data_IF_546242206328
#
_entry.id   IF_546242206328
#
_cell.length_a   1.000
_cell.length_b   1.000
_cell.length_c   1.000
_cell.angle_alpha   90.00
_cell.angle_beta   90.00
_cell.angle_gamma   90.00
#
_symmetry.space_group_name_H-M   'P 1'
#
loop_
_entity.id
_entity.type
_entity.pdbx_description
1 polymer ?
#
# COMPACT_ATOMS: atom_id res chain seq x y z
N UNK A 1 -40.89 11.55 -22.67
CA UNK A 1 -39.85 11.16 -21.99
C UNK A 1 -38.55 12.36 -22.90
N UNK A 2 -38.16 13.34 -21.20
CA UNK A 2 -37.19 14.23 -21.66
C UNK A 2 -35.90 13.96 -22.10
N UNK A 3 -35.42 13.74 -23.29
CA UNK A 3 -33.93 13.44 -23.13
C UNK A 3 -33.19 14.59 -22.25
N UNK A 4 -32.49 13.97 -21.74
CA UNK A 4 -31.40 14.90 -20.33
C UNK A 4 -30.49 15.13 -21.83
N UNK A 5 -30.30 16.40 -21.99
CA UNK A 5 -28.95 16.87 -22.43
C UNK A 5 -27.51 16.72 -21.82
N UNK A 6 -26.75 15.94 -22.50
CA UNK A 6 -25.62 16.09 -21.48
C UNK A 6 -24.80 16.80 -21.78
N UNK A 7 -23.78 17.53 -21.52
CA UNK A 7 -23.55 18.54 -21.83
C UNK A 7 -22.00 18.14 -22.60
N UNK A 8 -21.49 18.41 -23.63
CA UNK A 8 -20.47 17.98 -23.87
C UNK A 8 -19.35 18.05 -22.94
N UNK A 9 -19.20 18.72 -22.36
CA UNK A 9 -17.99 19.32 -20.98
C UNK A 9 -18.45 17.91 -20.65
N UNK A 10 -19.57 17.85 -19.66
CA UNK A 10 -19.58 16.93 -18.66
C UNK A 10 -19.13 15.01 -19.74
N UNK A 11 -19.22 14.72 -20.97
CA UNK A 11 -18.89 13.62 -21.91
C UNK A 11 -17.36 13.71 -21.27
N UNK A 12 -16.63 14.80 -22.11
CA UNK A 12 -15.10 14.81 -22.36
C UNK A 12 -14.67 14.55 -20.65
N UNK A 13 -15.23 15.22 -19.89
CA UNK A 13 -14.59 15.37 -18.28
C UNK A 13 -14.58 13.53 -17.65
N UNK A 14 -15.81 13.04 -17.83
CA UNK A 14 -15.86 11.47 -17.30
C UNK A 14 -14.70 10.70 -18.74
N UNK A 15 -14.71 11.08 -20.11
CA UNK A 15 -13.69 9.98 -20.90
C UNK A 15 -12.35 10.25 -20.27
N UNK A 16 -12.52 11.77 -19.87
CA UNK A 16 -10.44 11.54 -19.19
C UNK A 16 -10.47 10.92 -18.17
N UNK A 17 -11.36 11.36 -17.04
CA UNK A 17 -11.19 10.51 -15.82
C UNK A 17 -11.36 8.85 -15.89
N UNK A 18 -12.32 8.21 -16.82
CA UNK A 18 -11.84 6.76 -17.03
C UNK A 18 -10.62 6.88 -17.58
N UNK A 19 -10.38 6.80 -18.84
CA UNK A 19 -8.58 6.79 -19.27
C UNK A 19 -8.14 7.48 -18.59
N UNK A 20 -7.68 8.29 -17.48
CA UNK A 20 -6.55 7.90 -16.68
C UNK A 20 -7.20 7.11 -15.55
N UNK A 21 -8.01 7.09 -15.01
CA UNK A 21 -8.72 6.22 -13.36
C UNK A 21 -8.00 4.91 -13.83
N UNK A 22 -8.99 4.43 -14.68
CA UNK A 22 -9.02 2.84 -14.94
C UNK A 22 -7.52 2.61 -14.78
N UNK A 23 -6.46 2.84 -15.82
CA UNK A 23 -5.28 2.17 -16.06
C UNK A 23 -4.75 2.41 -14.21
N UNK A 24 -4.40 3.44 -14.24
CA UNK A 24 -3.75 4.10 -12.47
C UNK A 24 -4.33 2.64 -11.38
N UNK A 25 -5.68 2.76 -11.40
CA UNK A 25 -6.32 1.99 -10.58
C UNK A 25 -5.97 0.13 -10.90
N UNK A 26 -6.03 -0.24 -11.85
CA UNK A 26 -5.19 -1.42 -12.58
C UNK A 26 -4.53 -1.94 -11.88
N UNK A 27 -3.22 -0.87 -12.21
CA UNK A 27 -1.87 -0.61 -11.82
C UNK A 27 -1.82 -0.86 -10.54
N UNK A 28 -2.41 0.11 -9.98
CA UNK A 28 -2.12 -0.35 -8.19
C UNK A 28 -3.04 -1.62 -7.94
N UNK A 29 -3.93 -2.29 -8.21
CA UNK A 29 -4.41 -3.29 -7.85
C UNK A 29 -3.38 -4.52 -8.39
N UNK A 30 -2.77 -4.67 -9.10
CA UNK A 30 -1.74 -5.41 -9.44
C UNK A 30 -0.23 -5.26 -8.78
N UNK A 31 0.35 -3.70 -8.57
CA UNK A 31 1.05 -3.47 -7.59
C UNK A 31 1.13 -4.16 -6.70
N UNK A 32 0.11 -3.72 -5.94
CA UNK A 32 -0.25 -4.48 -4.30
C UNK A 32 -0.19 -5.95 -4.44
N UNK A 33 -1.02 -6.72 -5.41
CA UNK A 33 -0.73 -7.83 -5.28
C UNK A 33 0.60 -8.48 -5.64
N UNK A 34 1.42 -7.67 -6.67
CA UNK A 34 3.03 -8.60 -6.73
C UNK A 34 3.70 -8.31 -5.98
N UNK A 35 3.94 -7.41 -5.02
CA UNK A 35 4.59 -6.77 -3.88
C UNK A 35 4.39 -7.27 -2.79
N UNK A 36 3.23 -7.61 -2.79
CA UNK A 36 2.35 -8.76 -1.44
C UNK A 36 2.79 -9.89 -1.65
N UNK A 37 2.82 -10.53 -2.62
CA UNK A 37 3.33 -11.74 -2.72
C UNK A 37 5.04 -11.97 -2.82
N UNK A 38 5.44 -11.27 -3.37
CA UNK A 38 6.85 -11.20 -3.29
C UNK A 38 7.51 -10.88 -2.27
N UNK A 39 6.91 -9.79 -1.40
CA UNK A 39 7.86 -9.86 -0.05
C UNK A 39 6.99 -11.26 1.18
N UNK A 40 5.95 -11.85 0.81
CA UNK A 40 5.80 -13.35 1.40
C UNK A 40 6.77 -14.31 1.24
N UNK A 41 7.11 -14.57 -0.29
CA UNK A 41 8.36 -15.33 -0.91
C UNK A 41 9.70 -14.85 -0.39
N UNK A 42 9.62 -14.19 -0.38
CA UNK A 42 10.88 -13.68 0.59
C UNK A 42 11.29 -13.70 1.95
N UNK A 43 9.97 -13.22 2.48
CA UNK A 43 9.65 -14.24 4.27
C UNK A 43 9.93 -15.11 4.40
N UNK A 44 9.32 -16.15 3.54
CA UNK A 44 9.60 -17.51 3.20
C UNK A 44 10.43 -18.30 3.39
N UNK A 45 11.32 -17.55 2.65
CA UNK A 45 12.80 -18.17 2.09
C UNK A 45 13.73 -17.68 3.49
N UNK A 46 13.62 -16.19 3.73
CA UNK A 46 14.31 -16.16 5.27
C UNK A 46 13.92 -16.92 5.69
N UNK A 47 12.93 -16.99 6.67
CA UNK A 47 12.27 -17.28 7.56
C UNK A 47 12.82 -19.03 7.89
N UNK A 48 12.59 -20.01 6.77
CA UNK A 48 13.28 -21.07 6.11
C UNK A 48 14.73 -21.54 6.16
N UNK A 49 15.53 -20.12 5.70
CA UNK A 49 17.41 -20.14 6.10
C UNK A 49 17.11 -20.17 7.70
N UNK A 50 16.94 -19.42 8.08
CA UNK A 50 17.24 -19.24 9.65
C UNK A 50 16.68 -20.02 10.19
N UNK A 51 15.50 -20.85 9.67
CA UNK A 51 15.13 -22.18 10.95
C UNK A 51 15.80 -23.44 11.00
N UNK A 52 16.31 -23.50 9.26
CA UNK A 52 17.56 -24.77 8.80
C UNK A 52 18.69 -24.62 9.65
N UNK A 53 19.10 -23.21 8.99
CA UNK A 53 19.96 -22.88 10.06
C UNK A 53 20.58 -23.16 12.08
N UNK A 54 19.01 -22.79 12.28
CA UNK A 54 19.08 -23.24 13.85
C UNK A 54 19.19 -24.21 13.91
N UNK A 55 18.40 -25.18 13.28
CA UNK A 55 18.01 -26.32 13.30
C UNK A 55 19.23 -27.40 13.43
N UNK A 56 20.19 -26.90 12.26
CA UNK A 56 21.29 -28.00 11.83
C UNK A 56 22.46 -27.30 13.00
N UNK A 57 22.51 -25.75 13.40
CA UNK A 57 23.50 -25.54 14.83
C UNK A 57 22.68 -26.35 16.30
N UNK A 58 21.67 -26.41 16.11
CA UNK A 58 21.02 -27.19 17.30
C UNK A 58 21.38 -28.31 17.53
N UNK A 59 21.60 -29.57 16.21
CA UNK A 59 21.60 -30.91 16.09
C UNK A 59 23.23 -31.19 16.14
N UNK A 60 23.68 -30.03 15.59
CA UNK A 60 25.19 -30.09 15.60
C UNK A 60 26.32 -30.22 17.27
N UNK A 61 25.13 -29.40 17.96
CA UNK A 61 25.37 -28.65 19.37
C UNK A 61 25.18 -29.73 20.41
N UNK A 62 23.95 -30.83 20.03
CA UNK A 62 23.38 -31.89 20.49
C UNK A 62 24.12 -33.00 20.52
N UNK A 63 25.14 -33.08 19.32
CA UNK A 63 25.74 -33.99 19.15
C UNK A 63 27.32 -34.03 19.26
N UNK A 64 27.41 -32.59 19.96
CA UNK A 64 28.66 -32.17 20.38
C UNK A 64 28.88 -32.61 22.09
N UNK A 65 27.54 -32.33 22.58
CA UNK A 65 27.07 -32.93 24.40
C UNK A 65 27.31 -34.43 24.41
N UNK A 66 26.53 -35.08 23.25
CA UNK A 66 26.66 -36.67 23.31
C UNK A 66 27.91 -37.17 23.32
N UNK A 67 28.50 -36.61 22.54
CA UNK A 67 29.86 -37.24 22.00
C UNK A 67 30.89 -36.95 23.68
N UNK A 68 31.07 -35.25 24.01
CA UNK A 68 31.49 -35.20 25.74
C UNK A 68 30.64 -35.81 26.47
N UNK A 69 29.49 -36.35 26.88
CA UNK A 69 28.93 -37.28 27.49
C UNK A 69 29.57 -38.82 27.48
N UNK A 70 29.72 -39.43 26.22
CA UNK A 70 30.28 -40.33 26.00
C UNK A 70 31.78 -40.36 27.07
N UNK A 71 32.50 -39.56 26.18
CA UNK A 71 33.60 -39.06 26.55
C UNK A 71 34.26 -39.61 28.17
N UNK A 72 32.96 -38.61 28.81
CA UNK A 72 32.88 -38.81 30.09
C UNK A 72 33.02 -39.97 30.88
N UNK A 73 32.30 -41.16 30.25
CA UNK A 73 31.80 -42.04 30.73
C UNK A 73 32.56 -43.40 30.41
N UNK A 74 33.38 -42.93 29.51
CA UNK A 74 35.27 -43.62 29.23
C UNK A 74 36.07 -43.57 29.65
N UNK A 75 36.38 -42.35 30.37
CA UNK A 75 37.08 -41.78 31.00
C UNK A 75 37.80 -42.67 32.27
N UNK A 76 39.09 -43.32 32.52
CA UNK A 76 39.51 -44.29 33.26
C UNK A 76 39.58 -43.42 34.91
N UNK A 77 39.59 -42.09 35.03
CA UNK A 77 39.04 -41.37 36.26
C UNK A 77 37.82 -41.49 36.51
N UNK A 78 36.90 -41.16 35.94
CA UNK A 78 35.53 -40.90 35.91
C UNK A 78 35.36 -42.51 36.19
N UNK A 79 35.71 -43.25 35.66
CA UNK A 79 35.01 -44.75 35.93
C UNK A 79 35.41 -45.53 37.18
N UNK A 80 36.89 -45.20 37.47
CA UNK A 80 36.95 -46.12 38.70
C UNK A 80 36.61 -44.90 39.99
N UNK A 81 36.26 -43.84 40.01
CA UNK A 81 36.10 -42.75 40.73
C UNK A 81 34.01 -43.42 41.12
N UNK A 82 33.74 -43.81 39.87
CA UNK A 82 31.94 -43.95 39.84
C UNK A 82 31.70 -45.81 40.24
N UNK A 83 33.01 -46.43 40.38
CA UNK A 83 32.43 -47.88 40.35
C UNK A 83 33.00 -48.04 42.09
N UNK A 84 33.88 -47.04 42.80
CA UNK A 84 33.89 -47.02 44.04
C UNK A 84 32.32 -47.03 45.37
N UNK A 85 32.22 -47.64 46.11
CA UNK A 85 31.09 -47.76 46.77
C UNK A 85 30.76 -47.39 47.57
N UNK A 86 32.01 -45.97 47.90
CA UNK A 86 32.06 -44.77 48.78
C UNK A 86 31.57 -43.82 48.04
N UNK A 87 30.97 -42.14 48.30
CA UNK A 87 30.49 -41.11 48.22
C UNK A 87 31.63 -40.56 47.65
N UNK A 88 31.62 -39.49 46.38
CA UNK A 88 32.86 -38.71 45.85
C UNK A 88 32.96 -37.75 46.76
N UNK A 89 33.97 -37.72 46.62
CA UNK A 89 35.32 -36.85 48.33
C UNK A 89 35.00 -35.40 47.00
N UNK A 90 35.01 -34.18 47.88
CA UNK A 90 35.07 -32.60 47.13
C UNK A 90 36.18 -32.88 46.39
N UNK A 91 37.31 -33.08 46.81
CA UNK A 91 38.49 -33.41 45.39
C UNK A 91 38.14 -33.86 44.03
N UNK A 92 37.22 -35.60 44.58
CA UNK A 92 37.06 -36.36 43.08
C UNK A 92 36.14 -35.63 42.25
N UNK A 93 35.39 -34.55 42.88
CA UNK A 93 34.03 -33.63 42.14
C UNK A 93 34.75 -32.79 41.31
N UNK A 94 36.12 -31.75 42.28
CA UNK A 94 36.95 -30.97 41.19
C UNK A 94 37.62 -31.20 40.22
N UNK A 95 38.13 -32.92 40.53
CA UNK A 95 39.07 -33.25 39.40
C UNK A 95 37.90 -33.65 37.91
N UNK A 96 36.81 -33.97 38.21
CA UNK A 96 35.62 -34.41 37.80
C UNK A 96 35.22 -33.24 36.60
N UNK A 97 35.04 -32.22 37.38
CA UNK A 97 34.57 -30.94 36.70
C UNK A 97 35.69 -30.33 35.92
N UNK A 98 36.80 -30.10 36.52
CA UNK A 98 37.99 -30.06 35.50
C UNK A 98 38.18 -30.45 34.15
N UNK A 99 38.36 -32.13 34.33
CA UNK A 99 38.56 -32.75 33.35
C UNK A 99 37.10 -32.70 32.22
N UNK A 100 35.90 -32.69 32.94
CA UNK A 100 35.00 -31.67 31.84
C UNK A 100 34.93 -31.02 31.56
N UNK A 101 35.14 -29.89 31.85
CA UNK A 101 35.54 -28.65 31.28
C UNK A 101 36.67 -28.40 30.51
N UNK A 102 37.66 -29.11 30.42
CA UNK A 102 38.38 -29.67 29.57
C UNK A 102 38.00 -29.92 27.90
N UNK A 103 37.27 -30.56 28.47
CA UNK A 103 36.74 -31.98 27.24
C UNK A 103 36.06 -30.64 26.44
N UNK A 104 35.01 -29.86 27.19
CA UNK A 104 34.00 -29.12 26.44
C UNK A 104 34.60 -27.82 26.31
N UNK A 105 35.64 -27.47 26.83
CA UNK A 105 36.51 -26.02 26.19
C UNK A 105 37.46 -26.43 25.01
N UNK A 106 37.03 -27.32 24.38
CA UNK A 106 37.79 -27.78 23.59
C UNK A 106 36.64 -27.46 21.96
N UNK A 107 35.73 -27.36 21.97
CA UNK A 107 34.07 -27.40 21.25
C UNK A 107 33.84 -25.68 21.31
N UNK A 108 34.28 -24.61 20.38
CA UNK A 108 33.56 -24.03 19.88
C UNK A 108 31.90 -23.95 19.33
N UNK A 109 31.43 -25.22 19.67
CA UNK A 109 30.23 -25.51 19.52
C UNK A 109 29.26 -25.14 20.47
N UNK A 110 29.94 -25.43 21.97
CA UNK A 110 28.99 -25.15 23.17
C UNK A 110 28.68 -23.90 23.82
N UNK A 111 27.80 -23.22 23.58
CA UNK A 111 27.18 -21.93 23.59
C UNK A 111 26.83 -22.64 25.13
N UNK A 112 27.45 -21.82 26.78
CA UNK A 112 27.75 -21.77 27.98
C UNK A 112 26.13 -21.32 28.42
N UNK A 113 26.11 -20.63 27.74
CA UNK A 113 24.03 -19.98 28.18
C UNK A 113 23.10 -21.25 27.81
N UNK A 114 23.30 -21.59 26.99
CA UNK A 114 21.93 -22.89 26.80
C UNK A 114 22.57 -24.02 27.32
N UNK A 115 23.76 -25.19 27.92
CA UNK A 115 23.96 -25.91 28.84
C UNK A 115 24.22 -25.50 29.86
N UNK A 116 23.17 -25.28 30.93
CA UNK A 116 22.95 -24.90 31.96
C UNK A 116 24.01 -25.23 33.21
N UNK A 117 23.87 -26.56 32.98
CA UNK A 117 24.57 -27.48 33.89
C UNK A 117 24.73 -28.97 33.49
N UNK A 118 25.81 -29.65 34.34
CA UNK A 118 25.52 -31.24 33.97
C UNK A 118 26.10 -31.87 35.33
N UNK A 119 24.98 -32.51 35.55
CA UNK A 119 25.14 -33.43 36.38
C UNK A 119 25.43 -35.11 36.79
N UNK A 120 26.35 -35.35 37.56
CA UNK A 120 26.61 -36.98 37.65
C UNK A 120 26.46 -37.41 38.83
N UNK A 121 25.04 -38.59 38.82
CA UNK A 121 24.51 -39.00 39.47
C UNK A 121 24.75 -40.33 40.27
N UNK A 122 25.13 -40.53 41.50
CA UNK A 122 26.05 -41.91 41.70
C UNK A 122 25.23 -42.23 43.63
N UNK A 123 24.67 -42.96 43.43
CA UNK A 123 24.21 -43.30 45.12
C UNK A 123 23.49 -42.02 45.74
N UNK A 124 22.30 -41.66 44.79
CA UNK A 124 21.55 -40.43 45.27
C UNK A 124 22.22 -39.29 45.69
N UNK A 125 23.65 -39.05 45.15
CA UNK A 125 24.68 -38.28 45.13
C UNK A 125 24.21 -37.46 44.12
N UNK A 126 23.92 -35.83 43.63
CA UNK A 126 23.64 -34.96 42.77
C UNK A 126 25.33 -34.01 42.82
N UNK A 127 25.71 -34.82 41.69
CA UNK A 127 27.18 -33.49 41.60
C UNK A 127 27.35 -33.11 40.69
N UNK A 128 27.18 -31.46 40.43
CA UNK A 128 27.26 -30.84 38.86
C UNK A 128 29.09 -30.97 38.71
N UNK A 129 28.95 -31.52 37.62
CA UNK A 129 30.13 -31.63 36.84
C UNK A 129 30.85 -30.50 35.90
N UNK A 130 29.87 -29.48 35.57
CA UNK A 130 29.59 -28.59 34.45
C UNK A 130 28.95 -27.00 34.90
N UNK A 131 29.10 -26.25 35.06
CA UNK A 131 27.91 -25.07 35.24
C UNK A 131 27.19 -25.06 36.27
N UNK A 132 26.86 -26.16 37.23
CA UNK A 132 26.14 -25.99 38.53
C UNK A 132 26.63 -25.65 39.20
N UNK A 133 26.14 -24.70 40.37
CA UNK A 133 26.90 -24.13 41.53
C UNK A 133 26.06 -25.47 42.61
N UNK A 134 27.06 -25.51 43.32
CA UNK A 134 27.24 -26.91 44.08
C UNK A 134 26.29 -26.42 45.38
N UNK A 135 26.03 -25.07 45.25
CA UNK A 135 25.83 -24.84 46.41
C UNK A 135 24.21 -23.76 46.58
N UNK A 136 24.00 -23.36 45.25
CA UNK A 136 22.91 -22.76 44.93
C UNK A 136 21.71 -24.05 44.50
N UNK A 137 20.61 -23.96 44.95
CA UNK A 137 19.14 -24.80 45.05
C UNK A 137 18.57 -25.77 43.81
N UNK A 138 20.08 -25.29 42.62
CA UNK A 138 19.94 -25.90 41.56
C UNK A 138 19.61 -27.42 41.23
N UNK A 139 20.29 -28.28 42.38
CA UNK A 139 19.72 -29.33 42.15
C UNK A 139 18.37 -30.23 42.37
N UNK A 140 17.38 -29.30 42.58
CA UNK A 140 15.96 -29.78 42.90
C UNK A 140 15.64 -29.90 41.72
N UNK A 141 15.64 -29.20 41.00
CA UNK A 141 14.96 -29.19 39.40
C UNK A 141 15.41 -30.47 38.74
N UNK A 142 16.77 -31.03 39.11
CA UNK A 142 17.48 -31.94 38.29
C UNK A 142 16.98 -33.32 39.21
N UNK A 143 16.66 -33.45 40.59
CA UNK A 143 15.88 -34.15 41.40
C UNK A 143 15.03 -34.29 40.84
N UNK A 144 14.06 -33.55 41.06
CA UNK A 144 12.40 -33.55 40.76
C UNK A 144 11.92 -34.49 38.79
N UNK A 145 13.30 -34.00 38.46
CA UNK A 145 13.40 -34.69 37.02
C UNK A 145 13.75 -36.07 37.21
N UNK A 146 14.97 -36.35 37.98
CA UNK A 146 15.64 -37.52 37.31
C UNK A 146 14.38 -38.49 38.20
N UNK A 147 13.63 -37.95 39.42
CA UNK A 147 12.53 -39.02 40.42
C UNK A 147 11.22 -39.50 39.04
N UNK A 148 11.04 -38.71 37.93
CA UNK A 148 10.02 -38.69 37.41
C UNK A 148 10.63 -39.38 35.93
N UNK A 149 11.62 -39.95 35.93
CA UNK A 149 12.18 -40.14 34.51
C UNK A 149 13.29 -41.45 34.81
N UNK A 150 13.61 -42.27 36.10
CA UNK A 150 14.65 -42.73 36.59
C UNK A 150 14.79 -44.03 35.68
N UNK A 151 13.92 -44.30 34.75
CA UNK A 151 14.18 -45.51 33.70
C UNK A 151 14.41 -45.21 32.49
N UNK A 152 14.64 -44.03 32.43
CA UNK A 152 14.63 -43.41 31.04
C UNK A 152 16.53 -43.26 30.72
N UNK A 153 16.81 -43.41 29.83
CA UNK A 153 17.85 -43.85 28.89
C UNK A 153 17.87 -43.08 27.71
N UNK A 154 18.25 -41.84 26.77
CA UNK A 154 18.69 -41.94 25.82
C UNK A 154 19.30 -40.41 25.37
N UNK A 155 20.61 -40.19 25.01
CA UNK A 155 21.57 -39.23 24.80
C UNK A 155 21.05 -38.82 23.71
N UNK A 156 19.76 -39.45 23.06
CA UNK A 156 18.65 -38.54 21.92
C UNK A 156 17.39 -38.40 21.67
N UNK A 157 16.56 -38.18 23.10
CA UNK A 157 15.62 -37.43 23.73
C UNK A 157 16.29 -36.65 24.36
N UNK A 158 15.01 -35.69 24.56
CA UNK A 158 14.99 -34.84 25.87
C UNK A 158 13.83 -34.53 26.40
N UNK A 159 13.86 -35.08 27.66
CA UNK A 159 13.30 -35.23 28.62
C UNK A 159 12.86 -33.59 29.28
N UNK A 160 11.57 -33.24 29.70
CA UNK A 160 10.73 -32.28 30.23
C UNK A 160 9.94 -32.23 31.46
N UNK A 161 9.98 -31.94 32.30
CA UNK A 161 9.15 -31.60 33.52
C UNK A 161 7.52 -30.94 34.01
N UNK A 162 6.85 -31.22 33.96
CA UNK A 162 5.48 -30.25 33.75
C UNK A 162 5.75 -28.91 34.34
N UNK A 163 6.42 -29.08 35.86
CA UNK A 163 6.91 -28.14 36.48
C UNK A 163 7.89 -27.31 36.34
N UNK A 164 8.86 -27.32 35.40
CA UNK A 164 9.75 -26.91 34.97
C UNK A 164 9.98 -26.83 33.51
N UNK A 165 9.26 -25.39 33.32
CA UNK A 165 9.23 -24.43 32.09
C UNK A 165 10.45 -24.00 31.20
N UNK A 166 10.99 -24.41 30.29
CA UNK A 166 12.39 -23.57 29.87
C UNK A 166 13.54 -24.21 30.03
N UNK A 167 13.28 -25.30 30.40
CA UNK A 167 14.31 -26.36 30.48
C UNK A 167 13.90 -27.97 29.82
N UNK A 168 15.29 -28.30 29.15
CA UNK A 168 14.93 -29.84 28.44
C UNK A 168 16.17 -30.59 29.42
N UNK A 169 16.47 -31.87 29.25
CA UNK A 169 17.12 -32.60 29.67
C UNK A 169 17.54 -34.11 29.14
N UNK A 170 19.29 -34.18 28.88
CA UNK A 170 19.13 -35.36 28.71
C UNK A 170 19.92 -36.22 29.48
N UNK A 171 19.16 -37.61 29.48
CA UNK A 171 19.98 -38.69 30.37
C UNK A 171 20.45 -39.29 29.92
N UNK A 172 22.12 -39.79 30.24
CA UNK A 172 22.49 -40.98 30.00
C UNK A 172 22.88 -41.94 31.16
N UNK A 173 23.16 -43.70 30.74
CA UNK A 173 23.81 -44.14 32.13
C UNK A 173 25.04 -44.22 32.11
N UNK A 174 25.55 -44.06 33.09
CA UNK A 174 26.97 -43.82 33.33
C UNK A 174 27.14 -46.02 33.76
N UNK A 175 27.84 -46.34 32.50
CA UNK A 175 28.15 -48.11 32.65
C UNK A 175 29.21 -48.01 33.02
N UNK A 176 29.73 -49.09 33.78
CA UNK A 176 31.16 -49.50 33.96
C UNK A 176 31.52 -50.06 32.98
N UNK A 177 32.80 -50.09 32.21
CA UNK A 177 32.63 -50.89 30.79
C UNK A 177 33.30 -52.05 30.93
N UNK A 178 33.55 -52.52 31.98
CA UNK A 178 33.99 -54.13 32.56
C UNK A 178 32.84 -54.74 32.10
N UNK A 179 32.39 -54.60 33.15
CA UNK A 179 30.80 -55.29 33.28
C UNK A 179 29.35 -55.24 33.10
N UNK A 180 29.07 -54.07 32.05
CA UNK A 180 28.19 -53.12 31.59
C UNK A 180 27.31 -52.67 32.41
N UNK A 181 27.63 -52.67 34.00
CA UNK A 181 26.58 -52.58 35.04
C UNK A 181 26.66 -51.40 35.16
N UNK A 182 25.55 -50.42 35.52
CA UNK A 182 25.14 -49.31 35.39
C UNK A 182 25.86 -48.61 36.68
N UNK A 183 26.63 -47.34 36.46
CA UNK A 183 27.13 -47.43 38.29
C UNK A 183 26.71 -45.99 38.37
N UNK A 184 25.71 -45.14 37.88
CA UNK A 184 25.17 -43.54 37.84
C UNK A 184 24.15 -43.49 36.68
N UNK A 185 24.04 -41.99 36.46
CA UNK A 185 23.60 -41.46 35.54
C UNK A 185 24.47 -40.25 35.27
N UNK A 186 24.43 -39.49 33.86
CA UNK A 186 24.61 -38.17 33.68
C UNK A 186 23.14 -37.70 32.97
N UNK A 187 22.87 -36.02 33.29
CA UNK A 187 21.96 -35.49 33.31
C UNK A 187 22.73 -34.43 33.07
N UNK A 188 22.14 -33.75 31.47
CA UNK A 188 23.05 -32.73 30.70
C UNK A 188 21.56 -31.56 30.82
N UNK A 189 21.51 -30.70 31.64
CA UNK A 189 20.61 -29.40 31.53
C UNK A 189 20.70 -28.34 30.92
N UNK A 190 19.55 -28.53 29.93
CA UNK A 190 19.65 -26.62 28.71
C UNK A 190 18.22 -26.35 29.07
N UNK A 191 18.76 -25.46 29.21
CA UNK A 191 18.24 -23.92 28.78
C UNK A 191 17.68 -23.73 27.39
N UNK A 192 16.19 -23.91 27.11
CA UNK A 192 15.92 -24.08 25.85
C UNK A 192 15.19 -22.48 25.46
N UNK A 193 14.94 -21.45 26.78
CA UNK A 193 14.90 -20.03 25.93
C UNK A 193 16.31 -19.34 25.52
N UNK A 194 17.44 -19.87 26.26
CA UNK A 194 18.42 -19.34 25.80
C UNK A 194 18.50 -19.81 24.29
N UNK A 195 18.30 -21.59 24.36
CA UNK A 195 18.69 -21.79 22.90
C UNK A 195 17.81 -21.27 21.65
N UNK A 196 16.40 -21.14 22.22
CA UNK A 196 15.63 -19.93 21.41
C UNK A 196 16.11 -18.61 21.04
N UNK A 197 16.70 -17.98 21.82
CA UNK A 197 17.24 -16.41 21.71
C UNK A 197 18.27 -16.47 20.71
N UNK A 198 18.98 -18.00 20.60
CA UNK A 198 19.61 -17.74 19.06
C UNK A 198 18.85 -17.58 17.12
N UNK A 199 17.91 -17.83 17.56
CA UNK A 199 17.24 -17.98 16.18
C UNK A 199 17.58 -16.59 15.73
N UNK A 200 17.61 -15.24 16.45
CA UNK A 200 18.06 -14.30 15.31
C UNK A 200 16.97 -13.58 15.01
N UNK A 201 15.77 -14.35 14.93
CA UNK A 201 14.66 -13.48 13.80
C UNK A 201 13.95 -12.44 14.01
N UNK A 202 13.91 -12.43 15.87
CA UNK A 202 13.50 -11.24 16.39
C UNK A 202 13.98 -9.58 16.02
N UNK A 203 15.08 -9.64 15.07
CA UNK A 203 15.71 -8.34 14.61
C UNK A 203 14.93 -7.97 13.25
N UNK A 204 14.45 -8.96 12.54
CA UNK A 204 13.72 -8.53 11.72
C UNK A 204 12.35 -8.67 11.91
N UNK A 205 11.94 -9.74 12.44
CA UNK A 205 10.69 -9.29 13.08
C UNK A 205 9.99 -9.14 14.37
N UNK A 206 9.90 -8.37 14.97
CA UNK A 206 9.91 -8.40 16.51
C UNK A 206 8.92 -9.06 16.84
N UNK A 207 7.77 -9.01 16.47
CA UNK A 207 6.59 -10.36 17.20
C UNK A 207 6.55 -11.73 16.56
N UNK A 208 8.03 -12.04 16.52
CA UNK A 208 8.25 -13.32 16.03
C UNK A 208 7.51 -14.31 17.14
N UNK A 209 6.66 -15.55 17.52
CA UNK A 209 6.69 -15.85 18.17
C UNK A 209 7.18 -17.74 18.03
N UNK A 210 8.10 -18.31 19.06
CA UNK A 210 8.26 -19.91 18.83
C UNK A 210 8.53 -20.63 19.82
N UNK A 211 7.76 -21.72 19.32
CA UNK A 211 7.60 -22.96 20.08
C UNK A 211 8.41 -24.06 19.74
N UNK A 212 8.90 -24.19 20.81
CA UNK A 212 9.75 -25.55 21.00
C UNK A 212 8.86 -26.68 21.11
N UNK A 213 8.88 -28.08 20.51
CA UNK A 213 7.78 -28.73 21.05
C UNK A 213 8.95 -30.11 21.04
N UNK A 214 8.36 -31.21 21.88
CA UNK A 214 9.00 -32.35 21.80
C UNK A 214 8.74 -33.36 21.03
N UNK A 215 9.13 -34.69 20.55
CA UNK A 215 8.87 -35.68 20.09
C UNK A 215 7.41 -35.82 20.03
N UNK A 216 6.97 -35.74 21.22
CA UNK A 216 5.03 -36.10 21.31
C UNK A 216 4.38 -34.83 21.34
N UNK A 217 5.10 -33.74 20.64
CA UNK A 217 4.28 -32.43 20.50
C UNK A 217 4.04 -31.70 21.70
N UNK A 218 4.61 -32.00 22.47
CA UNK A 218 4.30 -31.24 24.40
C UNK A 218 5.21 -30.12 24.13
N UNK A 219 4.96 -28.71 24.67
CA UNK A 219 5.79 -27.29 24.55
C UNK A 219 6.94 -28.07 25.64
N UNK A 220 8.43 -27.31 24.86
CA UNK A 220 9.08 -27.83 26.21
C UNK A 220 9.53 -26.01 26.50
N UNK A 221 10.22 -25.27 25.30
CA UNK A 221 9.71 -23.85 25.57
C UNK A 221 9.53 -22.84 24.47
N UNK A 222 8.86 -22.26 25.10
CA UNK A 222 8.93 -20.75 23.78
C UNK A 222 9.18 -19.53 24.02
N UNK A 223 9.27 -18.21 23.02
CA UNK A 223 9.93 -17.08 22.89
C UNK A 223 8.51 -16.06 22.44
N UNK A 224 8.28 -15.29 23.34
CA UNK A 224 7.32 -14.28 22.95
C UNK A 224 5.82 -15.26 22.98
N UNK A 225 5.09 -15.66 23.22
CA UNK A 225 4.05 -16.46 23.52
C UNK A 225 2.90 -15.56 24.11
N UNK A 226 3.14 -14.61 24.74
CA UNK A 226 2.11 -13.52 25.40
C UNK A 226 1.42 -12.92 24.20
N UNK A 227 2.37 -12.37 23.11
CA UNK A 227 1.34 -12.05 22.23
C UNK A 227 0.58 -13.40 21.12
N UNK A 228 1.02 -14.28 21.18
CA UNK A 228 0.10 -15.30 20.40
C UNK A 228 -1.05 -16.23 21.58
N UNK A 229 -2.51 -15.57 21.30
CA UNK A 229 -3.35 -16.17 21.94
C UNK A 229 -3.65 -17.35 21.58
N UNK A 230 -4.50 -18.48 22.08
CA UNK A 230 -4.71 -20.14 21.69
C UNK A 230 -5.92 -19.58 20.73
N UNK A 231 -6.98 -18.79 20.61
CA UNK A 231 -7.81 -18.14 19.65
C UNK A 231 -7.98 -17.48 19.10
N UNK A 232 -6.53 -16.70 18.34
CA UNK A 232 -6.45 -16.26 17.25
C UNK A 232 -6.62 -17.03 16.02
N UNK A 233 -6.93 -15.96 14.94
CA UNK A 233 -7.50 -16.47 14.17
C UNK A 233 -5.77 -16.81 13.07
N UNK A 234 -5.86 -18.10 12.83
CA UNK A 234 -4.31 -18.65 12.37
C UNK A 234 -4.04 -17.87 10.59
N UNK A 235 -4.88 -17.64 10.09
CA UNK A 235 -5.02 -16.75 8.91
C UNK A 235 -3.80 -15.48 9.21
N UNK A 236 -3.79 -15.43 10.56
CA UNK A 236 -3.23 -13.52 10.41
C UNK A 236 -1.91 -13.74 10.34
N UNK A 237 -1.13 -15.00 10.69
CA UNK A 237 -0.06 -15.39 10.99
C UNK A 237 0.29 -16.41 9.87
N UNK A 238 1.90 -16.31 9.81
CA UNK A 238 2.55 -16.76 8.74
C UNK A 238 2.99 -17.55 9.89
N UNK A 239 3.16 -19.13 9.39
CA UNK A 239 3.66 -20.29 10.00
C UNK A 239 4.70 -20.89 9.52
N UNK A 240 5.92 -21.25 10.10
CA UNK A 240 7.05 -22.07 9.23
C UNK A 240 7.32 -23.09 10.46
N UNK A 241 7.30 -24.27 10.33
CA UNK A 241 8.07 -25.59 10.95
C UNK A 241 9.77 -26.07 10.46
N UNK A 242 10.19 -26.64 11.30
CA UNK A 242 11.23 -27.30 11.11
C UNK A 242 11.06 -28.31 12.23
N UNK A 243 12.01 -29.57 11.85
CA UNK A 243 12.35 -30.65 13.38
C UNK A 243 13.64 -30.78 13.21
N UNK A 244 13.97 -31.21 14.31
CA UNK A 244 15.85 -31.82 14.46
C UNK A 244 15.17 -32.96 14.16
N UNK A 245 17.01 -33.35 12.72
CA UNK A 245 17.10 -34.25 12.08
C UNK A 245 17.07 -35.71 13.06
N UNK A 246 18.00 -35.46 14.06
CA UNK A 246 18.31 -36.61 15.20
C UNK A 246 17.62 -36.69 16.72
N UNK A 247 16.72 -36.01 16.84
CA UNK A 247 15.96 -35.89 18.12
C UNK A 247 14.10 -35.93 18.00
N UNK A 248 13.82 -35.37 16.67
CA UNK A 248 12.35 -35.20 16.59
C UNK A 248 11.73 -34.25 17.58
N UNK A 249 12.85 -33.55 17.88
CA UNK A 249 12.09 -32.09 18.63
C UNK A 249 11.72 -31.31 17.57
N UNK A 250 10.19 -30.46 17.58
CA UNK A 250 9.85 -29.84 16.38
C UNK A 250 10.31 -28.02 16.64
N UNK A 251 10.33 -27.70 15.56
CA UNK A 251 10.16 -25.55 16.54
C UNK A 251 9.51 -25.36 14.99
N UNK A 252 8.56 -24.59 15.86
CA UNK A 252 7.30 -23.78 15.16
C UNK A 252 7.47 -22.31 15.31
N UNK A 253 7.50 -21.42 14.16
CA UNK A 253 7.50 -20.39 13.95
C UNK A 253 6.13 -20.20 13.52
N UNK A 254 5.85 -18.39 14.34
CA UNK A 254 4.60 -17.36 13.93
C UNK A 254 5.22 -15.70 13.90
N UNK A 255 4.66 -15.84 12.42
CA UNK A 255 5.06 -13.98 12.26
C UNK A 255 3.94 -13.79 11.81
N UNK A 256 3.28 -12.26 13.07
CA UNK A 256 2.16 -11.79 12.47
C UNK A 256 2.20 -11.40 10.83
N UNK A 257 1.37 -11.30 9.94
CA UNK A 257 1.73 -11.20 8.48
C UNK A 257 1.73 -9.66 8.58
N UNK A 258 0.95 -8.95 9.02
CA UNK A 258 0.67 -7.74 9.19
C UNK A 258 2.18 -6.88 9.45
N UNK A 259 3.10 -7.40 9.98
CA UNK A 259 4.55 -7.30 10.30
C UNK A 259 5.57 -7.64 8.76
N UNK A 260 5.15 -8.84 8.34
CA UNK A 260 5.72 -9.24 6.86
C UNK A 260 5.16 -8.10 5.78
N UNK A 261 3.97 -7.63 6.33
CA UNK A 261 3.26 -6.61 4.86
C UNK A 261 3.50 -5.36 5.32
N UNK A 262 4.43 -5.10 6.46
CA UNK A 262 4.77 -3.68 6.72
C UNK A 262 5.08 -2.85 5.97
N UNK A 263 6.33 -3.32 5.56
CA UNK A 263 6.82 -2.32 4.14
C UNK A 263 6.30 -2.21 2.82
N UNK A 264 5.15 -2.96 2.32
CA UNK A 264 4.03 -2.50 1.87
C UNK A 264 2.80 -1.40 1.92
N UNK A 265 3.14 -1.92 3.31
CA UNK A 265 2.13 -0.15 3.53
C UNK A 265 2.65 0.88 3.34
N UNK A 266 3.90 1.35 3.40
CA UNK A 266 4.54 2.30 3.20
C UNK A 266 4.58 2.98 1.99
N UNK A 267 5.01 1.54 0.82
CA UNK A 267 5.19 1.75 -0.25
C UNK A 267 3.66 2.08 -1.12
N UNK A 268 2.70 1.38 -0.58
CA UNK A 268 1.38 1.73 -1.41
C UNK A 268 0.78 3.23 -0.97
N UNK A 269 1.09 3.57 0.48
CA UNK A 269 1.01 4.76 0.78
C UNK A 269 1.61 5.57 0.18
N UNK A 270 2.72 6.04 -0.38
CA UNK A 270 3.73 6.93 -1.82
C UNK A 270 3.33 6.37 -3.11
N UNK A 271 2.66 5.25 -3.40
CA UNK A 271 1.95 5.33 -4.49
C UNK A 271 0.66 5.78 -4.71
N UNK A 272 -0.12 5.67 -3.74
CA UNK A 272 -1.68 6.26 -3.65
C UNK A 272 -1.21 7.69 -3.67
N UNK A 273 -0.35 8.42 -3.10
CA UNK A 273 -0.15 10.20 -3.26
C UNK A 273 0.53 10.19 -4.29
N UNK A 274 1.14 9.79 -5.50
CA UNK A 274 1.76 9.80 -6.46
C UNK A 274 0.58 10.01 -7.34
N UNK A 275 -0.50 8.94 -7.57
CA UNK A 275 -1.75 8.52 -8.12
C UNK A 275 -2.16 9.92 -8.04
N UNK A 276 -2.65 9.98 -6.82
CA UNK A 276 -3.25 11.24 -6.28
C UNK A 276 -3.30 12.79 -6.98
N UNK A 277 -1.58 12.66 -7.20
CA UNK A 277 -0.90 13.57 -7.51
C UNK A 277 -1.30 13.98 -9.40
N UNK A 278 -0.94 13.13 -9.73
CA UNK A 278 -1.36 12.80 -11.42
C UNK A 278 -2.43 13.46 -11.71
N UNK A 279 -3.45 12.31 -11.01
CA UNK A 279 -4.89 12.86 -11.40
C UNK A 279 -5.38 14.32 -11.19
N UNK A 280 -4.78 14.89 -9.80
CA UNK A 280 -5.13 15.71 -10.15
C UNK A 280 -4.29 16.89 -11.27
N UNK A 281 -3.40 16.52 -11.43
CA UNK A 281 -2.41 16.99 -12.49
C UNK A 281 -3.49 17.69 -13.90
N UNK A 282 -3.70 16.02 -13.97
CA UNK A 282 -4.60 15.41 -15.40
C UNK A 282 -5.71 16.48 -15.48
N UNK A 283 -6.96 16.19 -14.37
CA UNK A 283 -7.71 17.38 -13.91
C UNK A 283 -7.74 18.95 -14.51
N UNK A 284 -6.54 19.39 -13.72
CA UNK A 284 -6.59 20.93 -14.12
C UNK A 284 -6.16 20.90 -15.29
N UNK A 285 -5.10 20.02 -16.02
CA UNK A 285 -4.60 20.27 -17.79
C UNK A 285 -5.63 19.81 -18.33
N UNK A 286 -6.92 19.33 -18.37
CA UNK A 286 -8.33 18.82 -18.96
C UNK A 286 -8.97 20.31 -18.65
N UNK A 287 -9.07 21.00 -17.25
CA UNK A 287 -10.02 21.80 -17.42
C UNK A 287 -9.94 22.88 -17.77
N UNK A 288 -7.88 23.78 -18.22
CA UNK A 288 -7.57 24.35 -18.84
C UNK A 288 -7.69 24.20 -20.59
N UNK A 289 -7.29 23.08 -20.74
CA UNK A 289 -7.37 22.69 -21.89
C UNK A 289 -9.22 22.82 -22.58
N UNK A 290 -10.34 22.48 -21.95
CA UNK A 290 -12.03 22.58 -22.08
C UNK A 290 -11.98 24.19 -22.09
N UNK A 291 -11.59 24.77 -21.23
CA UNK A 291 -11.36 26.24 -20.92
C UNK A 291 -11.25 26.86 -22.30
N UNK A 292 -9.87 26.90 -22.66
CA UNK A 292 -9.16 27.65 -23.80
C UNK A 292 -10.34 26.90 -25.29
N UNK A 293 -10.23 25.64 -25.27
CA UNK A 293 -11.14 25.27 -26.64
C UNK A 293 -12.57 25.91 -26.99
N UNK A 294 -13.55 25.95 -25.57
CA UNK A 294 -14.85 26.20 -25.84
C UNK A 294 -14.50 27.80 -25.81
N UNK A 295 -13.86 28.38 -25.23
CA UNK A 295 -13.96 29.97 -24.85
C UNK A 295 -14.09 30.94 -26.58
N UNK A 296 -13.48 30.52 -27.14
CA UNK A 296 -14.00 30.87 -29.17
C UNK A 296 -15.91 30.52 -29.15
N UNK A 297 -15.95 28.76 -29.20
CA UNK A 297 -17.40 28.80 -29.40
C UNK A 297 -18.35 29.76 -28.88
N UNK A 298 -17.99 29.95 -27.39
CA UNK A 298 -19.41 30.65 -26.55
C UNK A 298 -19.23 31.86 -27.10
N UNK A 299 -18.13 32.53 -27.71
CA UNK A 299 -18.20 33.73 -27.92
C UNK A 299 -19.07 33.79 -29.28
N UNK A 300 -18.51 33.22 -30.95
CA UNK A 300 -19.48 32.56 -31.48
C UNK A 300 -21.00 32.70 -31.40
N UNK A 301 -21.30 31.85 -29.97
CA UNK A 301 -22.91 31.60 -29.45
C UNK A 301 -23.28 33.16 -29.52
N UNK A 302 -22.53 33.97 -28.48
CA UNK A 302 -23.16 35.05 -28.07
C UNK A 302 -23.23 36.47 -29.61
N UNK A 303 -21.92 36.11 -30.23
CA UNK A 303 -22.30 37.21 -31.45
C UNK A 303 -23.60 36.60 -32.71
N UNK A 304 -23.61 35.10 -32.67
CA UNK A 304 -24.56 35.19 -33.31
C UNK A 304 -25.68 35.31 -33.46
N UNK A 305 -26.45 35.75 -31.77
CA UNK A 305 -27.09 36.31 -31.26
C UNK A 305 -27.38 37.76 -31.11
N UNK A 306 -26.23 38.65 -31.15
CA UNK A 306 -26.18 39.63 -31.69
C UNK A 306 -26.48 39.90 -33.11
N UNK A 307 -25.86 39.13 -33.96
CA UNK A 307 -26.24 39.40 -35.34
C UNK A 307 -27.90 39.55 -35.35
N UNK A 308 -28.40 38.08 -35.18
CA UNK A 308 -30.35 37.54 -34.66
C UNK A 308 -30.68 39.00 -34.44
N UNK A 309 -30.37 39.95 -33.63
CA UNK A 309 -31.20 41.04 -33.02
C UNK A 309 -30.84 42.17 -33.92
N UNK A 310 -29.77 42.42 -34.79
CA UNK A 310 -29.97 43.14 -36.00
C UNK A 310 -28.55 43.94 -35.54
N UNK A 311 -27.97 43.91 -34.62
CA UNK A 311 -26.29 43.89 -34.57
C UNK A 311 -25.70 43.83 -35.91
N UNK A 312 -25.54 44.19 -36.36
CA UNK A 312 -23.91 43.45 -37.45
C UNK A 312 -22.59 44.57 -37.41
N UNK A 313 -22.55 44.79 -36.72
CA UNK A 313 -21.14 45.44 -35.86
C UNK A 313 -20.11 44.51 -35.39
N UNK A 314 -21.25 43.71 -34.82
CA UNK A 314 -20.18 42.51 -33.67
C UNK A 314 -19.26 42.04 -34.30
N UNK A 315 -18.19 41.49 -34.15
CA UNK A 315 -17.05 41.12 -34.52
C UNK A 315 -16.41 40.22 -33.46
N UNK A 316 -16.14 38.95 -33.89
CA UNK A 316 -14.96 38.14 -32.85
C UNK A 316 -13.20 38.59 -33.49
N UNK A 317 -12.80 38.45 -32.05
CA UNK A 317 -11.35 38.86 -31.89
C UNK A 317 -10.68 37.61 -32.20
N UNK A 318 -9.19 38.05 -32.70
CA UNK A 318 -8.34 36.41 -33.29
C UNK A 318 -7.87 36.50 -31.59
N UNK A 319 -7.81 34.55 -32.09
CA UNK A 319 -7.45 33.95 -31.45
C UNK A 319 -6.18 33.41 -30.75
N UNK A 320 -5.37 33.07 -30.67
CA UNK A 320 -3.63 32.28 -30.51
C UNK A 320 -3.45 31.08 -31.32
N UNK A 321 -4.70 30.88 -31.20
CA UNK A 321 -4.51 29.04 -32.00
C UNK A 321 -5.45 29.62 -33.26
N UNK A 322 -4.83 28.77 -34.23
CA UNK A 322 -4.88 28.47 -35.65
C UNK A 322 -6.13 28.19 -36.42
N UNK A 323 -7.00 26.91 -35.61
CA UNK A 323 -7.82 26.74 -35.75
C UNK A 323 -9.28 27.62 -35.57
N UNK A 324 -9.06 28.52 -34.29
CA UNK A 324 -9.94 29.44 -34.09
C UNK A 324 -9.57 30.48 -34.81
N UNK A 325 -8.60 31.17 -34.80
CA UNK A 325 -8.87 31.92 -35.91
C UNK A 325 -8.81 32.02 -37.46
N UNK A 326 -8.80 30.71 -37.88
CA UNK A 326 -9.69 30.83 -39.26
C UNK A 326 -11.36 30.37 -39.13
N UNK A 327 -11.75 30.26 -37.97
CA UNK A 327 -13.36 30.65 -37.22
C UNK A 327 -13.68 32.03 -37.52
N UNK A 328 -12.61 32.67 -36.86
CA UNK A 328 -13.30 33.89 -36.10
C UNK A 328 -13.36 34.60 -37.65
N UNK A 329 -12.19 34.66 -38.63
CA UNK A 329 -12.21 34.98 -40.15
C UNK A 329 -13.01 34.50 -40.59
N UNK A 330 -13.44 33.15 -41.10
CA UNK A 330 -14.74 32.98 -41.95
C UNK A 330 -16.23 33.46 -41.02
N UNK A 331 -16.68 33.73 -39.67
CA UNK A 331 -17.72 33.96 -38.88
C UNK A 331 -17.61 35.67 -39.30
N UNK A 332 -16.50 36.81 -39.25
CA UNK A 332 -16.31 38.10 -39.60
C UNK A 332 -16.54 38.49 -41.27
N UNK A 333 -16.32 37.63 -41.82
CA UNK A 333 -16.22 37.85 -43.33
C UNK A 333 -18.02 37.49 -43.55
N UNK A 334 -18.57 36.61 -43.04
CA UNK A 334 -19.91 36.35 -42.88
C UNK A 334 -21.00 37.54 -42.27
N UNK A 335 -20.82 37.77 -41.31
CA UNK A 335 -20.88 39.55 -40.30
C UNK A 335 -20.89 40.49 -41.62
N UNK A 336 -19.41 40.84 -41.63
CA UNK A 336 -19.52 41.96 -43.08
C UNK A 336 -20.22 41.48 -44.43
N UNK A 337 -20.76 40.21 -45.24
CA UNK A 337 -21.27 39.85 -46.28
C UNK A 337 -22.74 40.49 -45.80
N UNK A 338 -23.63 40.28 -44.48
CA UNK A 338 -24.96 40.38 -43.97
C UNK A 338 -24.91 41.96 -43.64
N UNK A 339 -24.45 42.27 -43.06
CA UNK A 339 -24.17 44.01 -43.27
C UNK A 339 -23.88 44.41 -44.73
N UNK A 340 -23.43 44.75 -45.42
CA UNK A 340 -23.91 45.01 -46.95
C UNK A 340 -25.03 44.68 -47.16
N UNK A 341 -25.86 43.21 -47.48
CA UNK A 341 -26.74 42.75 -47.91
C UNK A 341 -28.03 43.64 -47.18
N UNK A 342 -27.73 44.11 -45.66
CA UNK A 342 -28.61 44.81 -45.24
C UNK A 342 -28.96 46.43 -45.60
N UNK A 343 -27.45 47.05 -45.79
CA UNK A 343 -27.36 48.15 -45.95
C UNK A 343 -27.92 48.56 -47.41
N UNK A 344 -28.25 47.18 -48.72
CA UNK A 344 -28.69 47.33 -50.18
C UNK A 344 -29.68 47.24 -49.83
N UNK A 345 -30.47 46.24 -49.32
CA UNK A 345 -31.98 46.31 -48.86
C UNK A 345 -32.78 47.67 -48.38
N UNK A 346 -32.07 47.88 -47.38
CA UNK A 346 -32.29 49.46 -46.51
C UNK A 346 -32.17 50.62 -47.42
N UNK A 347 -31.21 50.68 -48.50
CA UNK A 347 -31.60 51.99 -49.47
C UNK A 347 -32.18 51.40 -50.76
N UNK A 348 -32.29 50.33 -51.07
CA UNK A 348 -33.38 49.70 -52.12
C UNK A 348 -34.91 50.41 -51.55
N UNK A 349 -35.32 50.04 -50.48
CA UNK A 349 -36.15 50.35 -49.63
C UNK A 349 -37.15 51.79 -49.37
N UNK A 350 -35.57 52.83 -49.31
CA UNK A 350 -35.78 54.11 -49.54
C UNK A 350 -36.05 54.63 -50.65
N UNK A 351 -35.19 54.13 -51.65
CA UNK A 351 -35.45 54.60 -52.65
C UNK A 351 -36.97 54.01 -53.64
N UNK A 352 -37.13 53.32 -53.24
CA UNK A 352 -38.64 52.70 -53.56
C UNK A 352 -40.00 53.27 -53.09
N UNK A 353 -39.35 54.03 -51.59
CA UNK A 353 -40.20 54.47 -50.98
C UNK A 353 -40.45 56.51 -51.90
N UNK A 354 -39.09 56.67 -51.58
CA UNK A 354 -38.90 58.05 -52.26
C UNK A 354 -39.81 57.90 -53.92
N UNK A 355 -39.58 56.90 -54.67
CA UNK A 355 -40.48 57.17 -56.16
C UNK A 355 -42.04 56.37 -55.85
N UNK A 356 -42.63 56.50 -54.69
CA UNK A 356 -43.52 56.43 -54.11
C UNK A 356 -44.01 57.41 -54.40
N UNK A 357 -43.69 57.94 -53.33
CA UNK A 357 -43.81 59.84 -53.23
C UNK A 357 -43.97 60.52 -54.15
N UNK A 358 -42.76 60.34 -55.17
CA UNK A 358 -42.98 61.00 -56.45
C UNK A 358 -44.14 60.46 -57.30
N UNK A 359 -44.59 59.08 -57.64
CA UNK A 359 -45.56 58.84 -58.05
C UNK A 359 -47.14 59.02 -57.40
N UNK A 360 -47.25 59.96 -55.98
CA UNK A 360 -48.14 60.25 -55.65
C UNK A 360 -47.99 61.65 -55.83
N UNK A 361 -47.39 62.54 -55.83
CA UNK A 361 -47.29 63.97 -55.70
C UNK A 361 -47.39 63.84 -57.29
N UNK A 362 -47.01 63.58 -58.32
CA UNK A 362 -47.21 63.29 -59.89
C UNK A 362 -48.90 62.92 -59.82
N UNK A 363 -49.79 62.05 -59.51
CA UNK A 363 -51.21 62.10 -59.54
C UNK A 363 -51.81 63.18 -58.89
N UNK A 364 -50.90 64.36 -58.86
CA UNK A 364 -51.74 65.90 -58.36
C UNK A 364 -51.46 66.37 -59.48
N UNK A 365 -52.34 66.46 -60.47
CA UNK A 365 -52.11 67.06 -62.15
C UNK A 365 -51.90 68.39 -61.48
N UNK A 366 -50.68 68.58 -61.81
CA UNK A 366 -50.37 70.68 -61.33
C UNK A 366 -51.19 71.38 -62.09
N UNK A 367 -51.84 71.10 -63.45
CA UNK A 367 -52.25 71.93 -64.42
C UNK A 367 -53.47 71.84 -63.64
N UNK A 368 -54.54 70.57 -62.91
CA UNK A 368 -55.56 71.04 -62.73
C UNK A 368 -55.98 72.04 -61.42
N UNK A 369 -54.72 71.96 -60.47
CA UNK A 369 -54.93 73.40 -59.74
C UNK A 369 -54.46 74.37 -60.14
N UNK A 370 -53.63 74.35 -61.42
CA UNK A 370 -53.46 75.89 -61.90
C UNK A 370 -54.56 76.32 -62.78
N UNK A 371 -55.51 75.19 -63.20
CA UNK A 371 -56.97 75.76 -64.28
C UNK A 371 -57.98 76.25 -62.86
N UNK A 372 -57.90 75.62 -61.70
CA UNK A 372 -58.56 76.03 -60.52
C UNK A 372 -58.66 77.36 -59.57
N UNK A 373 -57.11 77.95 -59.58
CA UNK A 373 -56.61 78.99 -59.05
C UNK A 373 -56.39 79.84 -59.96
N UNK A 374 -56.52 79.84 -61.90
CA UNK A 374 -56.94 80.76 -62.75
C UNK A 374 -58.28 80.50 -62.57
N UNK A 375 -59.13 79.65 -62.76
CA UNK A 375 -60.87 80.45 -62.66
C UNK A 375 -61.20 81.04 -61.31
N UNK A 376 -60.52 80.29 -60.20
CA UNK A 376 -60.40 81.49 -59.10
C UNK A 376 -60.63 82.56 -58.76
N UNK A 377 -58.93 82.93 -59.91
CA UNK A 377 -58.67 84.71 -59.82
C UNK A 377 -59.60 84.91 -60.77
N UNK A 378 -59.89 84.56 -61.82
CA UNK A 378 -60.87 85.45 -62.84
C UNK A 378 -62.25 86.08 -62.17
N UNK A 379 -62.61 84.66 -61.42
CA UNK A 379 -63.67 84.89 -60.92
C UNK A 379 -63.58 86.26 -59.59
N UNK A 380 -62.51 86.42 -59.22
CA UNK A 380 -62.19 87.37 -58.17
C UNK A 380 -61.54 88.55 -58.45
N UNK A 381 -61.43 88.72 -60.16
CA UNK A 381 -61.50 90.17 -60.68
C UNK A 381 -62.85 90.47 -60.84
N UNK A 382 -63.57 89.76 -61.37
CA UNK A 382 -65.35 90.23 -61.51
C UNK A 382 -65.63 90.46 -60.66
N UNK A 383 -65.18 90.52 -59.44
CA UNK A 383 -66.31 90.34 -58.29
C UNK A 383 -65.82 91.26 -57.71
N UNK A 384 -64.55 92.16 -57.97
CA UNK A 384 -64.11 92.91 -57.36
C UNK A 384 -63.00 93.20 -56.39
N UNK A 385 -62.20 92.19 -56.27
CA UNK A 385 -62.09 91.52 -54.66
C UNK A 385 -60.55 91.16 -54.84
N UNK A 386 -59.60 92.49 -55.10
CA UNK A 386 -58.24 92.97 -55.55
C UNK A 386 -57.37 92.00 -54.55
N UNK A 387 -57.74 91.98 -53.40
CA UNK A 387 -57.05 91.51 -51.89
C UNK A 387 -56.83 89.92 -52.18
N UNK A 388 -57.71 89.16 -52.73
CA UNK A 388 -58.16 87.98 -53.16
C UNK A 388 -57.34 87.43 -54.55
N UNK A 389 -57.53 87.94 -55.34
CA UNK A 389 -56.71 87.93 -56.46
C UNK A 389 -55.34 87.86 -56.43
N UNK A 390 -54.69 88.80 -55.22
CA UNK A 390 -53.26 88.37 -55.34
C UNK A 390 -52.96 87.72 -54.39
N UNK A 391 -53.96 86.95 -53.56
CA UNK A 391 -53.43 86.03 -52.80
C UNK A 391 -53.44 84.40 -53.78
N UNK A 392 -54.44 84.40 -54.36
CA UNK A 392 -54.65 83.56 -55.36
C UNK A 392 -53.38 83.32 -56.43
N UNK A 393 -52.88 84.84 -56.77
CA UNK A 393 -51.94 84.82 -57.55
C UNK A 393 -50.41 83.92 -57.03
N UNK A 394 -50.01 84.56 -55.64
CA UNK A 394 -49.02 83.91 -54.90
C UNK A 394 -49.14 82.87 -54.92
N UNK A 395 -50.17 82.05 -54.90
CA UNK A 395 -50.12 80.75 -54.25
C UNK A 395 -49.61 79.99 -55.53
N UNK A 396 -50.26 80.23 -56.24
CA UNK A 396 -49.90 79.78 -57.88
C UNK A 396 -48.93 79.64 -58.35
N UNK A 397 -48.07 80.90 -57.94
CA UNK A 397 -46.02 81.60 -58.24
C UNK A 397 -45.64 80.21 -57.28
N UNK A 398 -45.95 79.67 -56.30
CA UNK A 398 -45.69 78.80 -55.05
C UNK A 398 -45.37 77.36 -55.19
N UNK A 399 -46.24 76.91 -56.72
CA UNK A 399 -46.17 75.65 -56.79
C UNK A 399 -45.31 75.39 -58.39
#
# INVERSE_FOLDING_TARGET
MAKRKISLIGLVVVMICVLVFAPVVTAGIYFIHTVSGQLQHTASETVSMYLNEFTDRTDRMMETLRDGVYYLTSDSAAQQMMSSSKPLTQIQILQLEQNFSRTFSLGDSLNPDVVSAIYLIKNDQYVPVYGGNYYLNTSWRVRQMYQTHEDCNSARTLYTHYAIIGYAYMIVDFVDLNTMQPLGKIIVELNIDKLLSTLSLNQLYPSTVVIFSGAQGKRIGSLQTDLFRENEDMNKWYHASSSLRKSRERVDIYIPNAEILAGVRQSTRVYFLVCAAILILALLLAATCLILLLRPLRQMLHTIGSIGSGDFSVRMDETPYTETTAISHAFNDMADRLDTLFQEVYQRGLLLRDAEIHQLESQIQPHFIFNILELINVRCMVAGQPAICTTVQNLAQLQ
#
